data_IF_290686028991
#
_entry.id   IF_290686028991
#
_cell.length_a   1.000
_cell.length_b   1.000
_cell.length_c   1.000
_cell.angle_alpha   90.00
_cell.angle_beta   90.00
_cell.angle_gamma   90.00
#
_symmetry.space_group_name_H-M   'P 1'
#
loop_
_entity.id
_entity.type
_entity.pdbx_description
1 polymer ?
#
# COMPACT_ATOMS: atom_id res chain seq x y z
N UNK A 1 -2.71 9.17 -26.63
CA UNK A 1 -1.79 10.71 -26.68
C UNK A 1 -2.11 11.84 -26.93
N UNK A 2 -3.55 12.38 -27.65
CA UNK A 2 -3.89 13.19 -28.22
C UNK A 2 -4.45 13.70 -26.32
N UNK A 3 -5.46 13.23 -25.62
CA UNK A 3 -5.84 13.41 -24.38
C UNK A 3 -4.87 13.86 -23.56
N UNK A 4 -3.81 12.99 -23.66
CA UNK A 4 -2.62 12.96 -22.32
C UNK A 4 -1.70 14.71 -22.65
N UNK A 5 -1.56 14.27 -24.36
CA UNK A 5 -1.14 15.88 -24.74
C UNK A 5 -1.34 17.39 -24.22
N UNK A 6 -3.34 17.40 -24.38
CA UNK A 6 -3.82 18.22 -24.06
C UNK A 6 -4.15 18.39 -22.51
N UNK A 7 -4.38 17.37 -21.85
CA UNK A 7 -3.73 17.81 -19.92
C UNK A 7 -2.80 18.25 -19.57
N UNK A 8 -1.42 18.01 -19.95
CA UNK A 8 -0.59 18.25 -19.68
C UNK A 8 -0.47 20.32 -20.38
N UNK A 9 -1.13 20.50 -21.27
CA UNK A 9 -1.11 21.93 -21.95
C UNK A 9 -1.59 22.51 -21.21
N UNK A 10 -2.80 22.58 -20.34
CA UNK A 10 -3.80 23.33 -19.80
C UNK A 10 -3.76 23.19 -18.22
N UNK A 11 -2.80 22.00 -17.85
CA UNK A 11 -2.27 22.21 -16.11
C UNK A 11 -3.73 21.55 -15.47
N UNK A 12 -3.83 20.64 -16.54
CA UNK A 12 -5.48 19.58 -15.22
C UNK A 12 -5.30 18.61 -15.31
N UNK A 13 -6.03 17.66 -14.71
CA UNK A 13 -6.04 16.57 -14.21
C UNK A 13 -7.61 15.80 -14.87
N UNK A 14 -7.95 14.35 -15.06
CA UNK A 14 -8.51 13.90 -15.26
C UNK A 14 -8.65 12.41 -14.77
N UNK A 15 -9.38 11.68 -13.99
CA UNK A 15 -9.29 10.29 -13.76
C UNK A 15 -9.81 9.20 -15.11
N UNK A 16 -9.48 7.93 -14.47
CA UNK A 16 -9.86 7.04 -15.49
C UNK A 16 -10.99 6.81 -16.01
N UNK A 17 -12.14 7.10 -15.23
CA UNK A 17 -13.20 7.36 -16.22
C UNK A 17 -13.63 8.42 -16.53
N UNK A 18 -12.89 9.56 -16.43
CA UNK A 18 -13.39 10.85 -17.36
C UNK A 18 -12.23 10.12 -18.75
N UNK A 19 -11.47 10.00 -18.39
CA UNK A 19 -10.68 9.59 -20.01
C UNK A 19 -11.41 8.22 -20.39
N UNK A 20 -11.89 7.63 -20.04
CA UNK A 20 -12.89 6.79 -20.64
C UNK A 20 -14.11 7.00 -21.33
N UNK A 21 -14.57 8.29 -20.81
CA UNK A 21 -15.96 8.59 -20.80
C UNK A 21 -15.66 9.59 -22.30
N UNK A 22 -14.39 10.45 -22.61
CA UNK A 22 -14.20 11.46 -23.17
C UNK A 22 -13.41 10.28 -24.75
N UNK A 23 -13.05 9.13 -24.51
CA UNK A 23 -12.49 8.56 -25.43
C UNK A 23 -13.34 7.54 -26.17
N UNK A 24 -14.78 7.51 -25.60
CA UNK A 24 -16.33 7.11 -25.68
C UNK A 24 -16.64 7.67 -26.80
N UNK A 25 -16.47 7.99 -27.98
CA UNK A 25 -17.06 8.78 -29.37
C UNK A 25 -17.12 7.29 -30.20
N UNK A 26 -18.77 7.70 -30.83
CA UNK A 26 -18.86 6.86 -31.93
C UNK A 26 -18.32 7.32 -33.47
N UNK A 27 -17.25 6.46 -33.96
CA UNK A 27 -17.07 6.83 -35.20
C UNK A 27 -17.93 7.60 -35.78
N UNK A 28 -17.55 8.63 -36.85
CA UNK A 28 -18.80 9.30 -37.69
C UNK A 28 -18.98 8.09 -38.93
N UNK A 29 -20.56 8.30 -39.03
CA UNK A 29 -20.81 7.66 -40.18
C UNK A 29 -21.17 5.70 -39.45
N UNK A 30 -20.54 5.46 -38.62
CA UNK A 30 -20.19 4.13 -38.26
C UNK A 30 -21.64 4.19 -36.76
N UNK A 31 -21.73 2.45 -36.40
CA UNK A 31 -22.56 2.19 -34.70
C UNK A 31 -21.00 1.98 -34.09
N UNK A 32 -20.24 2.40 -34.05
CA UNK A 32 -19.23 1.77 -33.84
C UNK A 32 -18.56 2.77 -33.03
N UNK A 33 -18.30 2.33 -31.35
CA UNK A 33 -17.87 3.16 -30.48
C UNK A 33 -16.11 3.11 -30.72
N UNK A 34 -15.26 3.52 -30.27
CA UNK A 34 -13.67 3.94 -30.07
C UNK A 34 -13.48 2.59 -28.89
N UNK A 35 -14.35 3.10 -27.98
CA UNK A 35 -13.87 2.14 -27.10
C UNK A 35 -15.59 1.59 -26.31
N UNK A 36 -15.62 0.89 -25.62
CA UNK A 36 -17.01 0.61 -24.95
C UNK A 36 -16.92 -0.15 -23.93
N UNK A 37 -16.00 -0.27 -23.34
CA UNK A 37 -15.89 -0.89 -22.33
C UNK A 37 -14.32 0.20 -21.29
N UNK A 38 -14.81 0.19 -19.49
CA UNK A 38 -13.78 0.60 -19.38
C UNK A 38 -12.26 -0.21 -19.39
N UNK A 39 -11.90 -1.48 -19.41
CA UNK A 39 -10.76 -2.32 -19.70
C UNK A 39 -9.98 -1.85 -20.84
N UNK A 40 -10.58 -1.36 -21.76
CA UNK A 40 -10.16 -1.42 -23.48
C UNK A 40 -9.44 -0.14 -22.70
N UNK A 41 -9.89 0.98 -22.29
CA UNK A 41 -9.29 2.38 -22.15
C UNK A 41 -8.13 1.86 -21.06
N UNK A 42 -8.14 1.51 -20.06
CA UNK A 42 -7.32 0.85 -19.37
C UNK A 42 -5.84 0.64 -19.72
N UNK A 43 -6.25 -0.55 -20.72
CA UNK A 43 -5.04 -1.15 -21.72
C UNK A 43 -4.37 -0.01 -22.61
N UNK A 44 -5.23 0.58 -22.97
CA UNK A 44 -4.46 1.73 -24.11
C UNK A 44 -3.91 2.90 -23.20
N UNK A 45 -4.30 2.67 -22.03
CA UNK A 45 -3.28 3.84 -21.15
C UNK A 45 -1.95 2.93 -20.62
N UNK A 46 -2.33 1.54 -20.14
CA UNK A 46 -0.95 0.94 -19.98
C UNK A 46 0.08 0.68 -20.89
N UNK A 47 -0.54 0.56 -22.38
CA UNK A 47 0.47 0.34 -23.27
C UNK A 47 1.56 1.48 -23.77
N UNK A 48 0.15 2.63 -23.50
CA UNK A 48 1.22 4.76 -23.63
C UNK A 48 1.88 4.52 -22.33
N UNK A 49 2.01 3.96 -21.33
CA UNK A 49 2.84 3.90 -20.13
C UNK A 49 3.86 3.22 -21.17
N UNK A 50 4.09 2.36 -21.16
CA UNK A 50 4.96 1.52 -21.72
C UNK A 50 5.66 2.17 -22.90
N UNK A 51 4.96 2.75 -24.19
CA UNK A 51 5.33 3.79 -25.00
C UNK A 51 6.37 4.78 -24.63
N UNK A 52 6.14 4.91 -23.89
CA UNK A 52 6.90 6.60 -23.23
C UNK A 52 7.29 6.41 -22.09
N UNK A 53 7.60 5.04 -21.89
CA UNK A 53 8.68 4.85 -20.48
C UNK A 53 8.02 5.84 -19.10
N UNK A 54 7.54 6.37 -19.12
CA UNK A 54 6.76 7.11 -18.35
C UNK A 54 4.97 7.15 -17.76
N UNK A 55 5.24 7.20 -16.10
CA UNK A 55 3.76 6.74 -16.04
C UNK A 55 2.76 7.44 -15.88
N UNK A 56 1.58 7.02 -16.21
CA UNK A 56 0.04 7.86 -16.56
C UNK A 56 -0.26 8.70 -15.59
N UNK A 57 0.35 9.29 -14.33
CA UNK A 57 0.17 9.95 -13.38
C UNK A 57 0.82 11.39 -14.14
N UNK A 58 1.71 11.31 -14.71
CA UNK A 58 3.01 12.43 -15.66
C UNK A 58 1.82 12.69 -16.75
N UNK A 59 1.17 11.98 -16.81
CA UNK A 59 0.31 12.42 -18.32
C UNK A 59 -1.06 13.04 -17.99
N UNK A 60 -1.08 13.35 -16.33
CA UNK A 60 -2.15 13.97 -15.91
C UNK A 60 -3.56 13.23 -15.65
N UNK A 61 -3.36 12.02 -15.80
CA UNK A 61 -4.64 11.31 -15.87
C UNK A 61 -3.82 10.30 -14.22
N UNK A 62 -5.24 10.70 -13.30
CA UNK A 62 -5.07 10.27 -12.08
C UNK A 62 -5.96 9.06 -12.00
N UNK A 63 -5.31 8.65 -10.63
CA UNK A 63 -6.80 7.58 -10.06
C UNK A 63 -7.05 8.79 -9.00
N UNK A 64 -8.57 8.19 -8.12
CA UNK A 64 -9.09 8.78 -7.20
C UNK A 64 -7.92 8.52 -5.84
N UNK A 65 -7.87 10.00 -5.14
CA UNK A 65 -7.10 9.98 -4.11
C UNK A 65 -7.84 9.23 -3.08
N UNK A 66 -6.66 8.18 -2.34
CA UNK A 66 -6.99 7.33 -1.54
C UNK A 66 -5.69 7.02 -0.66
N UNK A 67 -6.05 6.68 0.65
CA UNK A 67 -5.08 6.64 1.79
C UNK A 67 -5.11 7.66 2.65
N UNK A 68 -4.00 7.40 3.84
CA UNK A 68 -3.86 8.43 4.62
C UNK A 68 -2.71 8.16 5.45
N UNK A 69 -2.15 9.33 5.74
CA UNK A 69 -0.46 9.30 6.22
C UNK A 69 -0.78 10.62 7.60
N UNK A 70 -0.01 10.20 8.71
CA UNK A 70 0.48 11.08 9.68
C UNK A 70 1.66 10.66 10.24
N UNK A 71 2.08 11.77 10.89
CA UNK A 71 3.37 12.02 11.37
C UNK A 71 4.12 13.18 11.26
N UNK A 72 5.56 13.27 11.71
CA UNK A 72 6.11 14.77 11.91
C UNK A 72 6.80 15.13 10.63
N UNK A 73 5.97 15.23 9.74
CA UNK A 73 6.45 15.45 8.25
C UNK A 73 5.74 16.82 7.84
N UNK A 74 6.71 17.73 7.00
CA UNK A 74 6.36 18.66 6.48
C UNK A 74 6.77 18.77 5.29
N UNK A 75 5.41 18.82 4.53
CA UNK A 75 5.50 18.97 2.90
C UNK A 75 5.21 20.29 1.90
N UNK A 76 5.32 20.36 0.65
CA UNK A 76 4.80 21.48 -0.01
C UNK A 76 4.32 20.90 -1.34
N UNK A 77 2.73 20.82 -1.07
CA UNK A 77 2.26 20.56 -2.54
C UNK A 77 1.59 21.28 -3.30
N UNK A 78 1.70 21.74 -4.06
CA UNK A 78 1.06 23.23 -5.20
C UNK A 78 0.86 24.46 -4.57
N UNK A 79 2.50 24.76 -4.01
CA UNK A 79 2.79 25.56 -2.91
C UNK A 79 2.13 25.90 -1.84
N UNK A 80 0.98 25.13 -1.16
CA UNK A 80 0.94 24.78 -0.12
C UNK A 80 2.01 23.89 1.02
N UNK A 81 1.87 24.76 2.09
CA UNK A 81 2.73 24.16 3.45
C UNK A 81 1.74 23.09 4.31
N UNK A 82 2.11 21.88 4.09
CA UNK A 82 1.29 20.94 4.70
C UNK A 82 2.23 20.35 5.66
N UNK A 83 1.66 20.42 6.99
CA UNK A 83 2.22 19.74 8.34
C UNK A 83 1.23 18.69 8.64
N UNK A 84 1.91 17.25 8.38
CA UNK A 84 0.88 16.12 8.54
C UNK A 84 1.29 15.49 10.06
N UNK A 85 1.29 16.43 11.08
CA UNK A 85 1.14 16.39 12.62
C UNK A 85 0.24 17.04 13.08
N UNK A 86 -0.35 18.18 12.21
CA UNK A 86 -1.38 19.18 12.60
C UNK A 86 -2.37 18.72 11.69
N UNK A 87 -3.04 17.72 11.42
CA UNK A 87 -4.52 17.36 10.32
C UNK A 87 -5.65 16.56 11.30
N UNK A 88 -5.58 16.98 12.81
CA UNK A 88 -6.53 16.52 13.33
C UNK A 88 -6.65 15.14 13.17
N UNK A 89 -8.12 14.29 13.08
CA UNK A 89 -8.26 13.13 12.96
C UNK A 89 -8.19 12.37 11.71
N UNK A 90 -8.41 13.20 10.57
CA UNK A 90 -8.23 12.83 9.48
C UNK A 90 -6.73 12.20 8.48
N UNK A 91 -5.56 13.01 9.31
CA UNK A 91 -4.72 12.97 8.32
C UNK A 91 -4.85 13.56 7.10
N UNK A 92 -3.68 13.25 6.47
CA UNK A 92 -3.30 13.63 5.02
C UNK A 92 -3.87 12.78 3.80
N UNK A 93 -4.80 13.46 3.36
CA UNK A 93 -5.34 12.15 1.67
C UNK A 93 -4.16 12.55 0.92
N UNK A 94 -3.78 11.13 0.49
CA UNK A 94 -2.32 11.21 -0.49
C UNK A 94 -2.93 11.53 -1.70
N UNK A 95 -2.10 11.94 -2.53
CA UNK A 95 -3.04 12.25 -3.88
C UNK A 95 -1.90 11.16 -5.04
N UNK A 96 -2.83 10.91 -6.38
CA UNK A 96 -2.16 9.91 -7.54
C UNK A 96 -0.70 10.26 -7.54
N UNK A 97 -0.78 11.88 -8.06
CA UNK A 97 0.55 12.19 -8.17
C UNK A 97 1.37 12.28 -7.37
N UNK A 98 2.09 12.03 -6.64
CA UNK A 98 3.41 12.11 -5.81
C UNK A 98 4.44 12.79 -6.01
N UNK A 99 5.13 13.12 -7.10
CA UNK A 99 6.08 13.86 -7.59
C UNK A 99 6.30 15.05 -7.54
N UNK A 100 5.38 15.85 -7.78
CA UNK A 100 5.32 16.95 -7.38
C UNK A 100 5.49 17.81 -5.69
N UNK A 101 5.37 16.67 -5.32
CA UNK A 101 5.45 16.72 -3.40
C UNK A 101 6.61 17.29 -2.75
N UNK A 102 7.55 18.36 -2.55
CA UNK A 102 8.88 18.64 -1.84
C UNK A 102 8.44 18.19 -0.72
N UNK A 103 9.48 17.25 -0.01
CA UNK A 103 9.65 17.10 1.34
C UNK A 103 10.76 18.40 2.14
N UNK A 104 10.22 19.80 2.95
CA UNK A 104 10.86 20.48 3.73
C UNK A 104 11.17 19.89 4.84
N UNK A 105 10.71 19.03 5.70
CA UNK A 105 11.26 18.48 6.93
C UNK A 105 10.69 17.07 7.14
N UNK A 106 11.83 16.01 7.45
CA UNK A 106 10.87 15.02 7.64
C UNK A 106 11.73 14.30 8.38
N UNK A 107 11.11 14.33 9.89
CA UNK A 107 11.71 13.65 11.52
C UNK A 107 11.06 12.55 12.10
N UNK A 108 11.34 11.34 11.63
CA UNK A 108 10.29 9.91 11.28
C UNK A 108 12.25 9.02 11.42
N UNK A 109 11.95 8.00 12.23
CA UNK A 109 13.10 6.69 12.12
C UNK A 109 12.58 5.68 11.81
N UNK A 110 11.04 5.51 11.26
CA UNK A 110 10.71 4.27 10.34
C UNK A 110 9.22 5.13 9.85
N UNK A 111 9.00 4.26 8.92
CA UNK A 111 7.20 3.83 8.22
C UNK A 111 6.70 2.80 8.73
N UNK A 112 5.35 2.52 9.34
CA UNK A 112 4.44 1.67 9.77
C UNK A 112 3.35 2.12 8.65
N UNK A 113 3.06 0.78 7.60
CA UNK A 113 2.07 0.60 6.44
C UNK A 113 1.47 -0.18 6.97
N UNK A 114 -0.22 0.05 6.77
CA UNK A 114 -1.00 -0.65 7.04
C UNK A 114 -2.03 -0.61 5.69
N UNK A 115 -3.15 -1.80 5.73
CA UNK A 115 -4.00 -1.83 4.55
C UNK A 115 -5.04 -1.41 4.76
N UNK A 116 -5.45 -1.46 5.79
CA UNK A 116 -6.97 -0.91 6.51
C UNK A 116 -6.91 0.28 7.51
N UNK A 117 -8.03 0.70 7.01
CA UNK A 117 -8.17 1.78 7.60
C UNK A 117 -8.30 2.03 8.86
N UNK A 118 -8.89 1.21 9.67
CA UNK A 118 -9.48 0.60 11.12
C UNK A 118 -7.91 0.98 11.61
N UNK A 119 -7.30 0.15 11.50
CA UNK A 119 -5.90 -0.15 12.11
C UNK A 119 -5.55 1.60 12.16
N UNK A 120 -5.45 2.14 11.29
CA UNK A 120 -4.74 3.25 11.46
C UNK A 120 -5.41 4.22 11.91
N UNK A 121 -6.55 4.48 12.05
CA UNK A 121 -7.31 5.08 12.64
C UNK A 121 -7.05 5.22 14.38
N UNK A 122 -6.88 3.89 14.76
CA UNK A 122 -6.52 2.98 16.05
C UNK A 122 -5.24 3.51 16.51
N UNK A 123 -4.22 3.59 15.39
CA UNK A 123 -2.62 4.14 16.00
C UNK A 123 -2.62 5.44 16.12
N UNK A 124 -2.98 6.79 15.33
CA UNK A 124 -3.81 7.57 14.92
C UNK A 124 -4.21 8.09 16.49
N UNK A 125 -5.53 7.62 16.65
CA UNK A 125 -6.42 8.52 18.44
C UNK A 125 -4.48 8.41 18.96
N UNK A 126 -4.01 6.93 19.25
CA UNK A 126 -3.25 6.72 20.03
C UNK A 126 -2.16 7.11 19.92
N UNK A 127 -1.54 7.93 19.26
CA UNK A 127 -0.64 8.78 18.84
C UNK A 127 0.83 8.51 18.46
N UNK A 128 0.61 7.27 18.01
CA UNK A 128 1.82 6.22 18.07
C UNK A 128 2.92 6.91 16.98
N UNK A 129 2.52 7.42 16.00
CA UNK A 129 3.17 7.90 15.05
C UNK A 129 4.20 9.30 16.44
N UNK A 130 3.76 9.68 16.78
CA UNK A 130 4.04 10.73 17.83
C UNK A 130 5.37 10.29 18.61
N UNK A 131 4.82 9.01 19.42
CA UNK A 131 5.24 8.00 20.66
C UNK A 131 6.65 7.24 20.62
N UNK A 132 6.15 6.72 19.22
CA UNK A 132 7.63 6.08 18.20
C UNK A 132 8.51 7.04 17.32
N UNK A 133 8.17 8.36 16.76
CA UNK A 133 9.01 8.96 15.99
C UNK A 133 8.60 8.25 14.87
N UNK A 134 7.45 7.60 14.18
CA UNK A 134 7.27 7.18 13.29
C UNK A 134 6.29 7.84 12.27
N UNK A 135 5.84 7.26 10.91
CA UNK A 135 4.90 7.97 9.97
C UNK A 135 4.10 6.71 9.97
N UNK A 136 2.91 6.76 9.91
CA UNK A 136 2.19 6.23 9.72
C UNK A 136 1.07 6.02 8.63
N UNK A 137 0.88 5.10 7.91
CA UNK A 137 -0.05 5.25 6.88
C UNK A 137 -0.53 4.06 6.14
N UNK A 138 -1.99 3.93 5.59
CA UNK A 138 -2.88 3.34 5.31
C UNK A 138 -3.01 3.60 3.55
N UNK A 139 -3.51 2.47 2.93
CA UNK A 139 -3.94 2.14 1.44
C UNK A 139 -5.78 2.51 1.51
N UNK A 140 -6.17 2.35 2.83
CA UNK A 140 -7.60 1.92 2.76
C UNK A 140 -8.18 1.10 1.87
N UNK A 141 -7.07 -0.16 1.44
CA UNK A 141 -7.94 -1.14 0.59
C UNK A 141 -6.44 -1.71 0.09
N UNK A 142 -7.03 -2.24 -1.70
CA UNK A 142 -5.50 -2.13 -2.30
C UNK A 142 -4.46 -0.72 -2.36
N UNK A 143 -3.32 -1.47 -1.82
CA UNK A 143 -2.33 0.29 -2.38
C UNK A 143 -2.42 0.61 -3.50
N UNK A 144 -2.78 2.15 -3.33
CA UNK A 144 -2.77 2.62 -4.96
C UNK A 144 -1.45 2.84 -5.18
N UNK A 145 -1.43 3.34 -6.49
CA UNK A 145 -0.44 3.43 -6.55
C UNK A 145 0.26 4.79 -6.33
N UNK A 146 0.09 6.17 -5.73
CA UNK A 146 0.28 7.41 -5.06
C UNK A 146 0.84 6.96 -3.97
N UNK A 147 0.03 6.28 -3.34
CA UNK A 147 0.86 4.91 -1.77
C UNK A 147 2.03 4.21 -1.51
N UNK A 148 2.13 3.66 -3.13
CA UNK A 148 3.15 2.72 -3.25
C UNK A 148 4.05 3.60 -3.19
N UNK A 149 4.40 4.57 -3.97
CA UNK A 149 4.98 6.01 -4.71
C UNK A 149 5.69 6.09 -3.35
N UNK A 150 4.46 7.28 -3.05
CA UNK A 150 5.03 7.83 -1.32
C UNK A 150 5.98 7.29 -0.31
N UNK A 151 5.71 5.52 -0.04
CA UNK A 151 6.24 4.87 0.46
C UNK A 151 7.85 4.78 -0.29
N UNK A 152 7.47 4.35 -1.26
CA UNK A 152 8.75 4.58 -2.43
C UNK A 152 9.78 6.13 -1.81
N UNK A 153 9.60 7.09 -2.22
CA UNK A 153 10.28 8.18 -1.65
C UNK A 153 10.40 8.47 -0.41
N UNK A 154 9.48 8.14 0.38
CA UNK A 154 10.03 8.16 1.87
C UNK A 154 11.09 6.96 2.06
N UNK A 155 11.26 5.93 1.40
CA UNK A 155 12.09 5.33 1.52
C UNK A 155 13.78 5.47 1.29
N UNK A 156 13.66 5.70 0.05
CA UNK A 156 14.47 5.68 -0.40
C UNK A 156 15.33 7.03 -0.54
N UNK A 157 14.55 8.46 -0.84
CA UNK A 157 14.87 10.13 0.10
C UNK A 157 15.71 10.08 1.19
N UNK A 158 14.42 9.59 2.19
CA UNK A 158 15.16 9.66 3.40
C UNK A 158 15.51 8.04 4.08
N UNK A 159 16.28 7.20 3.41
CA UNK A 159 16.58 6.16 4.04
C UNK A 159 15.78 5.06 5.40
N UNK A 160 14.41 5.87 5.40
CA UNK A 160 13.64 4.88 6.28
C UNK A 160 13.32 3.62 6.21
N UNK A 161 13.06 3.15 7.14
CA UNK A 161 12.98 1.61 6.83
C UNK A 161 11.78 1.48 6.75
N UNK A 162 10.63 0.48 5.94
CA UNK A 162 9.14 0.32 5.99
C UNK A 162 8.99 -1.10 7.02
N UNK A 163 8.23 -1.20 7.86
CA UNK A 163 7.28 -1.88 8.44
C UNK A 163 5.57 -2.29 7.97
N UNK A 164 5.51 -3.47 7.65
CA UNK A 164 4.47 -3.86 7.16
C UNK A 164 3.73 -4.64 7.59
N UNK A 165 2.29 -3.82 8.21
CA UNK A 165 1.30 -4.38 8.91
C UNK A 165 0.28 -5.21 8.49
N UNK A 166 -0.30 -6.81 8.15
CA UNK A 166 -0.72 -6.63 7.53
C UNK A 166 -1.69 -8.02 8.35
N UNK A 167 -3.13 -8.70 7.75
CA UNK A 167 -3.63 -9.79 8.71
C UNK A 167 -2.52 -11.08 8.43
N UNK A 168 -3.04 -11.55 9.21
CA UNK A 168 -2.13 -13.03 9.56
C UNK A 168 -2.88 -14.05 8.38
N UNK A 169 -2.39 -13.78 7.24
CA UNK A 169 -3.68 -14.45 6.04
C UNK A 169 -2.32 -14.41 5.14
N UNK A 170 -2.43 -15.64 3.82
CA UNK A 170 -2.06 -15.39 2.63
C UNK A 170 -2.18 -14.20 1.29
N UNK A 171 -3.62 -13.49 1.67
CA UNK A 171 -3.22 -12.24 1.04
C UNK A 171 -2.72 -10.82 1.89
N UNK A 172 -2.42 -10.86 3.07
CA UNK A 172 -1.82 -10.18 3.47
C UNK A 172 -0.30 -10.51 3.30
N UNK A 173 0.16 -11.70 3.57
CA UNK A 173 1.47 -12.04 2.85
C UNK A 173 1.95 -11.15 1.49
N UNK A 174 0.77 -11.42 0.42
CA UNK A 174 0.87 -11.24 -0.72
C UNK A 174 0.52 -9.49 -0.91
N UNK A 175 -0.18 -9.16 -0.19
CA UNK A 175 0.27 -7.64 -0.16
C UNK A 175 1.56 -6.86 0.09
N UNK A 176 2.13 -7.69 1.25
CA UNK A 176 3.73 -7.48 1.64
C UNK A 176 4.78 -7.98 -0.01
N UNK A 177 4.13 -8.97 -0.37
CA UNK A 177 4.90 -9.21 -1.69
C UNK A 177 4.99 -8.26 -2.52
N UNK A 178 4.10 -7.26 -2.86
CA UNK A 178 3.68 -6.64 -4.10
C UNK A 178 4.50 -5.54 -3.56
N UNK A 179 4.32 -4.90 -2.41
CA UNK A 179 4.90 -3.30 -2.06
C UNK A 179 6.68 -3.32 -2.05
N UNK A 180 6.95 -4.82 -1.58
CA UNK A 180 8.62 -5.45 -1.80
C UNK A 180 8.97 -5.33 -3.18
N UNK A 181 8.33 -6.50 -4.08
CA UNK A 181 8.95 -7.09 -5.22
C UNK A 181 8.15 -7.00 -6.22
N UNK A 182 6.52 -6.09 -5.98
CA UNK A 182 6.00 -5.33 -7.30
C UNK A 182 4.95 -6.88 -7.43
N UNK A 183 4.03 -6.14 -8.59
CA UNK A 183 2.89 -7.03 -8.89
C UNK A 183 3.57 -7.51 -10.06
N UNK A 184 3.24 -8.97 -10.27
CA UNK A 184 3.72 -9.92 -11.01
C UNK A 184 3.01 -9.54 -12.83
N UNK A 185 1.96 -9.00 -12.83
CA UNK A 185 0.92 -7.84 -13.89
C UNK A 185 1.47 -6.72 -13.89
N UNK A 186 2.80 -6.04 -13.00
CA UNK A 186 3.09 -4.59 -13.55
C UNK A 186 4.65 -5.09 -13.68
N UNK A 187 5.04 -5.44 -13.82
CA UNK A 187 6.44 -6.11 -13.57
C UNK A 187 7.37 -4.73 -14.49
N UNK A 188 6.73 -4.55 -15.71
CA UNK A 188 7.37 -3.39 -16.87
C UNK A 188 7.23 -1.94 -15.94
N UNK A 189 6.91 -1.66 -14.65
CA UNK A 189 7.29 -0.81 -13.76
C UNK A 189 7.49 -0.94 -12.60
N UNK A 190 8.16 -2.60 -12.09
CA UNK A 190 8.33 -2.75 -10.89
C UNK A 190 9.64 -1.80 -10.31
N UNK A 191 10.34 -1.34 -10.83
CA UNK A 191 11.72 -0.91 -10.08
C UNK A 191 11.40 0.42 -10.00
N UNK A 192 10.09 1.22 -9.93
CA UNK A 192 9.76 2.79 -9.39
C UNK A 192 8.77 2.51 -8.44
N UNK A 193 8.31 1.03 -7.98
CA UNK A 193 7.26 0.75 -7.15
C UNK A 193 7.68 0.17 -6.07
N UNK A 194 8.84 -0.44 -6.48
CA UNK A 194 9.69 -1.73 -5.47
C UNK A 194 9.92 -1.08 -4.25
N UNK A 195 9.53 -1.35 -2.63
CA UNK A 195 10.09 -0.94 -1.33
C UNK A 195 10.90 -2.00 -0.95
N UNK A 196 12.24 -2.42 -1.50
CA UNK A 196 13.17 -3.51 -1.09
C UNK A 196 13.46 -3.47 0.29
N UNK A 197 13.42 -2.63 1.09
CA UNK A 197 13.71 -2.51 2.78
C UNK A 197 12.44 -2.65 3.26
N UNK A 198 11.15 -2.75 2.84
CA UNK A 198 10.32 -3.47 3.74
C UNK A 198 10.30 -4.94 4.61
N UNK A 199 9.69 -4.41 5.46
CA UNK A 199 9.56 -5.86 6.50
C UNK A 199 8.48 -6.23 6.84
N UNK A 200 7.69 -7.57 6.90
CA UNK A 200 6.78 -7.50 7.60
C UNK A 200 7.10 -7.64 8.91
N UNK A 201 6.23 -6.92 9.58
CA UNK A 201 6.38 -6.95 11.30
C UNK A 201 4.97 -7.89 11.74
N UNK A 202 4.08 -8.09 11.39
CA UNK A 202 2.92 -9.17 11.65
C UNK A 202 1.46 -9.14 10.64
N UNK A 203 0.70 -9.59 10.80
CA UNK A 203 0.35 -10.73 11.83
C UNK A 203 1.23 -12.02 11.25
N UNK A 204 2.59 -12.54 12.49
CA UNK A 204 3.19 -13.84 11.83
C UNK A 204 2.36 -15.04 12.95
N UNK A 205 2.78 -16.14 12.20
CA UNK A 205 1.93 -17.38 13.07
C UNK A 205 2.52 -17.61 14.65
N UNK A 206 3.55 -17.21 14.43
CA UNK A 206 4.42 -17.11 15.88
C UNK A 206 3.35 -16.42 16.92
N UNK A 207 3.01 -14.64 16.24
CA UNK A 207 2.08 -13.98 17.01
C UNK A 207 0.85 -14.65 17.07
N UNK A 208 0.47 -15.73 16.68
CA UNK A 208 -1.19 -16.13 17.35
C UNK A 208 -1.05 -16.97 18.73
N UNK A 209 0.33 -17.66 18.77
CA UNK A 209 0.52 -18.62 19.96
C UNK A 209 1.47 -17.64 21.08
N UNK A 210 1.90 -16.50 20.89
CA UNK A 210 2.70 -15.43 21.68
C UNK A 210 1.91 -14.39 22.26
N UNK A 211 0.67 -13.89 21.40
CA UNK A 211 -0.22 -13.10 21.83
C UNK A 211 -1.61 -13.97 22.15
N UNK A 212 -1.88 -14.95 22.33
CA UNK A 212 -3.17 -15.50 23.18
C UNK A 212 -4.12 -15.47 22.05
N UNK A 213 -4.25 -15.22 20.74
CA UNK A 213 -5.08 -15.28 19.44
C UNK A 213 -5.79 -16.61 19.06
N UNK A 214 -5.77 -17.73 19.58
CA UNK A 214 -5.56 -18.68 19.20
C UNK A 214 -7.52 -18.78 19.15
N UNK A 215 -8.41 -18.31 20.18
CA UNK A 215 -9.50 -18.39 20.09
C UNK A 215 -10.54 -17.76 18.73
N UNK A 216 -9.64 -16.68 18.07
CA UNK A 216 -9.96 -15.91 16.92
C UNK A 216 -9.26 -16.21 15.71
N UNK A 217 -8.97 -17.61 15.41
CA UNK A 217 -8.18 -18.45 14.28
C UNK A 217 -9.85 -18.94 13.42
N UNK A 218 -9.67 -18.01 12.02
CA UNK A 218 -10.74 -18.44 11.12
C UNK A 218 -10.63 -19.63 10.18
N UNK A 219 -10.74 -20.93 10.06
CA UNK A 219 -10.29 -21.97 9.29
C UNK A 219 -9.98 -21.61 7.79
N UNK A 220 -9.29 -21.97 7.43
CA UNK A 220 -8.92 -21.61 5.80
C UNK A 220 -9.57 -22.34 5.07
N UNK A 221 -10.29 -21.55 4.00
CA UNK A 221 -11.23 -22.04 2.85
C UNK A 221 -10.05 -22.01 2.01
N UNK A 222 -10.42 -23.32 0.80
CA UNK A 222 -9.69 -23.65 -0.10
C UNK A 222 -8.89 -22.76 -1.36
N UNK A 223 -9.39 -21.86 -1.11
CA UNK A 223 -8.95 -20.61 -1.62
C UNK A 223 -7.77 -20.21 -1.00
N UNK A 224 -7.94 -19.84 0.18
CA UNK A 224 -6.63 -19.66 0.63
C UNK A 224 -5.55 -20.53 1.02
N UNK A 225 -5.83 -21.54 1.35
CA UNK A 225 -4.58 -22.75 1.03
C UNK A 225 -4.31 -22.88 -0.32
N UNK A 226 -4.96 -22.76 -1.58
CA UNK A 226 -4.65 -23.11 -2.55
C UNK A 226 -3.23 -21.58 -2.93
N UNK A 227 -4.15 -20.43 -2.16
CA UNK A 227 -3.19 -18.92 -2.34
C UNK A 227 -2.03 -18.84 -1.35
N UNK A 228 -1.98 -19.75 -0.49
CA UNK A 228 -0.54 -20.14 0.66
C UNK A 228 0.42 -21.38 -0.39
N UNK A 229 -0.42 -22.27 -0.90
CA UNK A 229 0.99 -23.26 -1.85
C UNK A 229 1.52 -22.34 -3.22
N UNK A 230 0.63 -21.82 -3.35
CA UNK A 230 1.10 -20.53 -4.54
C UNK A 230 2.47 -19.24 -4.36
N UNK A 231 2.10 -18.95 -2.86
CA UNK A 231 3.12 -17.92 -2.72
C UNK A 231 4.50 -19.21 -1.85
N UNK A 232 4.09 -20.03 -1.28
CA UNK A 232 5.07 -20.79 -0.75
C UNK A 232 6.27 -21.01 -2.46
N UNK A 233 5.30 -21.00 -3.65
CA UNK A 233 6.80 -21.61 -4.85
C UNK A 233 6.81 -20.15 -5.28
N UNK A 234 6.74 -19.25 -5.37
CA UNK A 234 7.61 -17.70 -5.63
C UNK A 234 8.95 -17.61 -5.20
N UNK A 235 9.99 -17.73 -6.11
CA UNK A 235 11.24 -17.50 -5.87
C UNK A 235 11.92 -16.55 -4.76
N UNK A 236 11.22 -15.78 -4.60
CA UNK A 236 11.60 -14.95 -3.11
C UNK A 236 11.39 -14.82 -2.12
N UNK A 237 10.44 -16.40 -1.85
CA UNK A 237 10.07 -17.09 -0.61
C UNK A 237 10.53 -18.25 -0.16
N UNK A 238 11.40 -18.43 -1.16
CA UNK A 238 12.23 -19.59 -0.97
C UNK A 238 13.32 -19.75 0.37
N UNK A 239 13.31 -18.48 1.37
CA UNK A 239 14.20 -18.40 2.10
C UNK A 239 13.42 -19.22 3.46
N UNK A 240 14.23 -19.86 4.33
CA UNK A 240 14.37 -20.70 5.21
C UNK A 240 13.32 -20.05 6.28
N UNK A 241 13.26 -18.62 6.45
CA UNK A 241 12.43 -18.00 7.41
C UNK A 241 10.95 -18.08 6.93
N UNK A 242 10.95 -17.99 5.73
CA UNK A 242 9.62 -17.56 5.00
C UNK A 242 8.94 -18.91 4.77
N UNK A 243 9.58 -19.88 4.42
CA UNK A 243 9.32 -21.64 4.07
C UNK A 243 8.74 -22.28 5.76
N UNK A 244 9.45 -21.38 7.00
CA UNK A 244 9.26 -22.30 8.04
C UNK A 244 7.39 -21.20 8.36
N UNK A 245 7.60 -20.01 8.05
CA UNK A 245 6.01 -19.53 8.62
C UNK A 245 5.25 -20.01 7.57
N UNK A 246 5.40 -20.47 6.33
CA UNK A 246 4.13 -21.11 5.74
C UNK A 246 4.13 -22.36 6.29
N UNK A 247 4.83 -22.62 6.77
CA UNK A 247 4.82 -24.26 7.23
C UNK A 247 3.39 -24.24 8.86
N UNK A 248 3.96 -23.43 9.37
CA UNK A 248 3.39 -22.74 10.65
C UNK A 248 1.76 -22.79 10.13
N UNK A 249 1.74 -21.61 9.45
CA UNK A 249 0.28 -21.36 8.97
C UNK A 249 -0.54 -22.52 8.39
N UNK A 250 0.53 -23.44 7.80
CA UNK A 250 -0.28 -24.71 7.25
C UNK A 250 -0.85 -25.54 8.14
N UNK A 251 0.06 -25.66 9.63
CA UNK A 251 -0.08 -26.61 10.65
C UNK A 251 -1.57 -25.90 11.48
N UNK A 252 -1.70 -24.50 11.49
CA UNK A 252 -2.44 -23.79 12.12
C UNK A 252 -3.69 -24.07 11.66
N UNK A 253 -3.92 -24.58 10.05
CA UNK A 253 -4.64 -24.23 9.17
C UNK A 253 -6.34 -23.24 8.92
N UNK A 254 -5.67 -21.76 9.51
CA UNK A 254 -6.35 -21.11 9.68
C UNK A 254 -5.87 -19.75 9.78
N UNK A 255 -6.73 -18.54 9.84
CA UNK A 255 -6.23 -17.08 9.22
C UNK A 255 -6.44 -16.38 10.81
N UNK A 256 -5.76 -15.07 10.93
CA UNK A 256 -6.69 -14.37 12.17
C UNK A 256 -5.83 -12.92 11.49
N UNK A 257 -7.11 -12.30 12.14
CA UNK A 257 -7.24 -10.61 11.32
C UNK A 257 -6.53 -9.74 12.52
N UNK A 258 -6.05 -8.69 12.28
CA UNK A 258 -5.59 -7.43 12.76
C UNK A 258 -6.43 -7.09 13.88
N UNK A 259 -7.44 -7.02 13.75
CA UNK A 259 -8.32 -6.44 14.85
C UNK A 259 -8.71 -7.57 16.28
N UNK A 260 -7.72 -8.60 15.86
CA UNK A 260 -8.11 -9.84 16.88
C UNK A 260 -7.24 -9.26 18.37
N UNK A 261 -6.11 -8.49 17.74
CA UNK A 261 -4.96 -7.89 18.85
C UNK A 261 -6.13 -6.82 20.07
N UNK A 262 -7.32 -6.72 18.98
CA UNK A 262 -8.17 -5.72 19.89
C UNK A 262 -8.34 -6.77 21.50
N UNK A 263 -8.79 -7.91 21.40
CA UNK A 263 -9.33 -9.09 22.51
C UNK A 263 -8.18 -8.78 23.54
N UNK A 264 -7.15 -8.37 23.20
CA UNK A 264 -6.10 -8.23 24.59
C UNK A 264 -6.13 -6.92 24.81
N UNK A 265 -6.73 -5.64 24.73
CA UNK A 265 -7.03 -4.79 25.24
C UNK A 265 -6.87 -3.64 24.15
N UNK A 266 -8.38 -2.40 23.96
CA UNK A 266 -8.15 -1.62 22.55
C UNK A 266 -6.78 -0.85 22.53
N UNK A 267 -6.20 -0.21 23.07
CA UNK A 267 -4.71 0.15 23.51
C UNK A 267 -3.15 -0.93 23.22
N UNK A 268 -4.09 -2.75 23.01
CA UNK A 268 -2.75 -3.60 23.04
C UNK A 268 -1.71 -3.55 21.73
N UNK A 269 -2.42 -2.84 20.38
CA UNK A 269 -1.53 -2.85 19.28
C UNK A 269 -0.48 -2.06 19.49
N UNK A 270 -0.94 -0.70 19.74
CA UNK A 270 -0.31 0.76 19.77
C UNK A 270 0.80 0.66 21.33
N UNK A 271 0.40 -0.06 22.12
CA UNK A 271 1.03 0.21 23.11
C UNK A 271 1.81 -1.04 23.71
N UNK A 272 1.72 -2.06 23.24
CA UNK A 272 2.28 -3.34 23.85
C UNK A 272 3.05 -4.05 22.50
N UNK A 273 2.19 -4.54 21.18
CA UNK A 273 2.54 -5.40 20.02
C UNK A 273 3.73 -5.33 19.65
N UNK A 274 2.99 -3.41 18.55
CA UNK A 274 4.36 -3.23 17.63
C UNK A 274 5.32 -2.46 18.23
N UNK A 275 5.16 -2.03 19.79
CA UNK A 275 6.32 -1.27 20.17
C UNK A 275 7.49 -2.38 20.21
N UNK A 276 6.88 -3.98 20.66
CA UNK A 276 7.69 -4.67 21.65
C UNK A 276 8.54 -5.55 20.04
N UNK A 277 7.54 -5.84 19.13
CA UNK A 277 7.64 -6.35 17.60
C UNK A 277 9.14 -5.29 17.28
N UNK A 278 8.76 -4.22 16.65
CA UNK A 278 10.31 -3.65 16.24
C UNK A 278 11.07 -3.32 17.33
N UNK A 279 11.22 -3.25 18.60
CA UNK A 279 12.37 -3.15 19.61
C UNK A 279 12.81 -4.59 19.65
N UNK A 280 12.26 -5.55 19.53
CA UNK A 280 12.95 -6.75 19.29
C UNK A 280 13.29 -7.63 18.04
N UNK A 281 12.86 -6.72 17.01
CA UNK A 281 13.18 -7.20 15.75
C UNK A 281 12.75 -8.09 15.07
N UNK A 282 11.96 -8.49 15.72
CA UNK A 282 10.59 -9.45 15.29
C UNK A 282 9.82 -9.25 13.73
N UNK A 283 10.44 -9.25 12.70
CA UNK A 283 10.07 -8.97 11.73
C UNK A 283 10.42 -10.04 10.71
N UNK A 284 9.78 -10.14 9.71
CA UNK A 284 10.18 -11.32 8.18
C UNK A 284 10.34 -10.30 7.17
N UNK A 285 11.34 -11.01 6.45
CA UNK A 285 12.18 -10.15 5.57
C UNK A 285 12.00 -10.82 4.23
#
# INVERSE_FOLDING_TARGET
ATTAKELIEIDKHLSLRQVFYRMKRTIPNTDINIVDEQEESNKAIEDLELLLESPREKLHINANKNGSVAGRVVIEDRGDTIDWSKLGSGGWSIPSNVEDIKFKKVDAKFILYMEKAAEWESLHEHRFWEKQDCIIMASQGQATRGVRRLLKRLSSEFKLPVYVLVDGDPWGVYIYSVLKYGSISLAHMSESLTITNAKMVGLTADDVSKYGLKRHIIKFKDVDKNRLKQLKRYDWFQDKRWQEEFKKWENIGGKVELAALTSNGISFMAEKYLPEKIRKKEWLD
#
